data_IF_178081069347
#
_entry.id   IF_178081069347
#
_cell.length_a   1.000
_cell.length_b   1.000
_cell.length_c   1.000
_cell.angle_alpha   90.00
_cell.angle_beta   90.00
_cell.angle_gamma   90.00
#
_symmetry.space_group_name_H-M   'P 1'
#
loop_
_entity.id
_entity.type
_entity.pdbx_description
1 polymer ?
#
# COMPACT_ATOMS: atom_id res chain seq x y z
N UNK A 1 -42.12 2.75 13.24
CA UNK A 1 -41.50 2.01 12.30
C UNK A 1 -40.46 2.67 12.56
N UNK A 2 -40.24 3.74 11.81
CA UNK A 2 -39.14 4.94 10.95
C UNK A 2 -37.83 4.88 11.85
N UNK A 3 -38.45 4.85 13.15
CA UNK A 3 -37.37 5.78 14.06
C UNK A 3 -36.63 4.18 14.67
N UNK A 4 -36.51 3.41 14.38
CA UNK A 4 -36.33 1.80 15.21
C UNK A 4 -35.23 1.74 14.45
N UNK A 5 -35.45 1.29 13.04
CA UNK A 5 -34.55 1.25 11.68
C UNK A 5 -33.51 2.05 11.63
N UNK A 6 -34.04 3.23 11.76
CA UNK A 6 -32.54 4.46 11.76
C UNK A 6 -31.47 4.05 12.50
N UNK A 7 -32.17 3.68 13.58
CA UNK A 7 -31.53 3.22 15.34
C UNK A 7 -30.40 1.91 15.33
N UNK A 8 -30.83 1.01 14.34
CA UNK A 8 -30.14 -0.28 13.63
C UNK A 8 -29.36 0.22 13.00
N UNK A 9 -29.27 0.94 11.86
CA UNK A 9 -28.52 1.38 10.84
C UNK A 9 -27.28 2.30 11.45
N UNK A 10 -28.00 2.99 11.97
CA UNK A 10 -26.71 4.02 13.17
C UNK A 10 -25.78 3.25 13.58
N UNK A 11 -26.25 2.13 14.44
CA UNK A 11 -25.22 0.88 15.30
C UNK A 11 -24.57 0.08 14.13
N UNK A 12 -24.96 -0.60 13.47
CA UNK A 12 -24.10 -1.24 12.17
C UNK A 12 -23.59 -0.32 11.51
N UNK A 13 -23.57 0.79 11.32
CA UNK A 13 -22.27 1.29 10.85
C UNK A 13 -21.33 2.01 11.64
N UNK A 14 -21.61 1.91 12.91
CA UNK A 14 -20.50 2.14 14.04
C UNK A 14 -19.85 0.86 13.77
N UNK A 15 -20.76 -0.05 14.33
CA UNK A 15 -19.67 -1.70 14.44
C UNK A 15 -18.87 -1.56 12.53
N UNK A 16 -19.50 -1.34 12.00
CA UNK A 16 -18.72 -2.15 10.50
C UNK A 16 -17.54 -1.13 10.54
N UNK A 17 -17.73 0.25 11.17
CA UNK A 17 -16.61 1.47 10.77
C UNK A 17 -14.91 1.08 12.04
N UNK A 18 -15.67 -0.04 13.30
CA UNK A 18 -14.90 -0.52 14.02
C UNK A 18 -14.04 -1.57 13.20
N UNK A 19 -14.91 -2.63 12.99
CA UNK A 19 -14.58 -4.14 12.12
C UNK A 19 -13.24 -3.37 11.33
N UNK A 20 -13.63 -2.56 10.56
CA UNK A 20 -12.94 -1.61 9.72
C UNK A 20 -11.47 -1.65 10.06
N UNK A 21 -11.45 -0.38 11.27
CA UNK A 21 -10.46 -0.08 11.97
C UNK A 21 -9.78 -1.30 12.32
N UNK A 22 -10.23 -2.54 13.16
CA UNK A 22 -9.46 -3.64 13.53
C UNK A 22 -9.26 -4.40 12.43
N UNK A 23 -9.03 -4.14 10.68
CA UNK A 23 -8.96 -4.87 9.62
C UNK A 23 -9.67 -6.11 9.50
N UNK A 24 -10.90 -6.30 10.40
CA UNK A 24 -11.54 -7.58 9.54
C UNK A 24 -11.91 -7.62 8.30
N UNK A 25 -11.82 -8.82 7.63
CA UNK A 25 -12.09 -8.90 6.43
C UNK A 25 -13.65 -8.26 6.22
N UNK A 26 -13.91 -8.23 4.58
CA UNK A 26 -15.09 -7.56 4.40
C UNK A 26 -16.05 -8.92 4.35
N UNK A 27 -15.59 -10.06 3.86
CA UNK A 27 -16.59 -11.27 3.92
C UNK A 27 -17.03 -11.49 5.49
N UNK A 28 -16.05 -11.24 6.13
CA UNK A 28 -16.40 -12.05 7.83
C UNK A 28 -17.02 -10.41 8.37
N UNK A 29 -16.79 -9.03 8.30
CA UNK A 29 -17.21 -7.90 8.43
C UNK A 29 -19.23 -8.26 8.04
N UNK A 30 -19.86 -8.36 6.59
CA UNK A 30 -20.37 -8.59 6.36
C UNK A 30 -21.55 -9.81 6.80
N UNK A 31 -21.03 -10.93 7.07
CA UNK A 31 -21.44 -12.23 8.04
C UNK A 31 -21.79 -11.49 9.45
N UNK A 32 -20.90 -11.03 9.88
CA UNK A 32 -20.77 -10.12 11.40
C UNK A 32 -21.95 -9.44 11.40
N UNK A 33 -22.04 -8.10 10.60
CA UNK A 33 -23.48 -7.45 10.06
C UNK A 33 -25.04 -8.10 9.70
N UNK A 34 -24.56 -9.06 9.03
CA UNK A 34 -25.75 -10.30 9.22
C UNK A 34 -26.48 -10.48 10.39
N UNK A 35 -25.59 -11.22 10.81
CA UNK A 35 -25.56 -11.51 12.08
C UNK A 35 -26.66 -10.72 13.72
N UNK A 36 -25.48 -9.29 13.47
CA UNK A 36 -25.93 -8.62 14.65
C UNK A 36 -27.34 -7.56 13.98
N UNK A 37 -27.68 -7.57 13.07
CA UNK A 37 -28.79 -6.96 12.25
C UNK A 37 -30.07 -8.16 12.96
N UNK A 38 -29.40 -9.17 12.30
CA UNK A 38 -30.90 -10.57 12.70
C UNK A 38 -31.40 -10.03 14.42
N UNK A 39 -30.34 -10.48 15.44
CA UNK A 39 -30.38 -9.79 16.79
C UNK A 39 -30.90 -8.42 17.19
N UNK A 40 -30.25 -7.74 16.83
CA UNK A 40 -31.16 -6.08 16.43
C UNK A 40 -32.45 -5.95 16.43
N UNK A 41 -33.06 -6.67 15.17
CA UNK A 41 -34.41 -6.94 14.61
C UNK A 41 -35.37 -7.68 15.91
N UNK A 42 -34.24 -8.91 16.12
CA UNK A 42 -35.29 -9.42 16.73
C UNK A 42 -35.94 -8.80 18.10
N UNK A 43 -34.19 -8.69 18.83
CA UNK A 43 -34.52 -7.29 19.81
C UNK A 43 -35.80 -6.74 19.57
N UNK A 44 -36.03 -5.76 18.92
CA UNK A 44 -36.70 -4.96 18.91
C UNK A 44 -38.14 -5.07 18.48
N UNK A 45 -38.23 -6.32 18.15
CA UNK A 45 -39.53 -7.43 18.19
C UNK A 45 -40.02 -7.59 19.56
N UNK A 46 -39.27 -8.05 20.43
CA UNK A 46 -39.34 -8.04 21.77
C UNK A 46 -39.61 -7.23 22.56
N UNK A 47 -39.32 -6.04 22.31
CA UNK A 47 -39.67 -4.13 22.25
C UNK A 47 -38.75 -4.08 23.46
N UNK A 48 -37.44 -4.65 22.72
CA UNK A 48 -36.22 -3.90 23.55
C UNK A 48 -35.57 -2.97 23.15
N UNK A 49 -35.18 -2.06 23.36
CA UNK A 49 -33.75 -0.82 22.93
C UNK A 49 -33.12 -1.83 22.28
N UNK A 50 -32.50 -1.34 21.06
CA UNK A 50 -31.18 -1.83 20.51
C UNK A 50 -30.40 -1.38 21.04
N UNK A 51 -30.07 -0.35 21.89
CA UNK A 51 -28.99 0.71 22.81
C UNK A 51 -29.17 0.02 24.11
N UNK A 52 -29.65 -0.75 24.96
CA UNK A 52 -29.68 -1.60 26.12
C UNK A 52 -29.21 -2.94 25.81
N UNK A 53 -29.11 -3.28 24.89
CA UNK A 53 -28.69 -4.73 24.35
C UNK A 53 -27.40 -4.75 24.28
N UNK A 54 -26.39 -3.38 23.90
CA UNK A 54 -25.27 -3.93 23.53
C UNK A 54 -24.25 -3.47 25.35
N UNK A 55 -25.43 -3.44 25.82
CA UNK A 55 -24.60 -3.86 27.69
C UNK A 55 -23.46 -2.72 27.99
N UNK A 56 -22.52 -2.00 27.13
CA UNK A 56 -21.67 -1.45 26.41
C UNK A 56 -22.26 0.13 26.55
N UNK A 57 -21.91 1.14 26.71
CA UNK A 57 -21.83 2.68 26.49
C UNK A 57 -20.78 2.63 25.15
N UNK A 58 -19.98 1.99 25.30
CA UNK A 58 -18.92 2.35 23.80
C UNK A 58 -19.46 1.02 22.78
N UNK A 59 -19.94 1.64 21.50
CA UNK A 59 -20.00 0.94 20.13
C UNK A 59 -18.83 0.03 20.11
N UNK A 60 -17.64 0.42 20.31
CA UNK A 60 -16.27 0.19 19.91
C UNK A 60 -15.94 -1.07 20.51
N UNK A 61 -15.99 -1.03 21.86
CA UNK A 61 -16.06 -2.24 22.60
C UNK A 61 -17.15 -3.38 22.23
N UNK A 62 -18.18 -2.97 21.88
CA UNK A 62 -18.85 -3.54 21.65
C UNK A 62 -18.35 -4.95 20.09
N UNK A 63 -18.04 -3.96 19.83
CA UNK A 63 -17.49 -4.22 18.34
C UNK A 63 -16.54 -5.49 18.19
N UNK A 64 -15.96 -5.07 19.20
CA UNK A 64 -14.43 -5.79 19.41
C UNK A 64 -14.64 -6.93 20.57
N UNK A 65 -15.46 -6.98 20.77
CA UNK A 65 -16.36 -8.52 21.82
C UNK A 65 -16.61 -9.46 20.70
N UNK A 66 -17.52 -8.91 19.87
CA UNK A 66 -18.29 -9.95 18.57
C UNK A 66 -17.11 -10.11 17.80
N UNK A 67 -16.40 -9.50 17.13
CA UNK A 67 -15.16 -9.75 16.86
C UNK A 67 -14.40 -11.03 17.21
N UNK A 68 -14.00 -10.93 18.64
CA UNK A 68 -13.38 -12.17 19.20
C UNK A 68 -13.98 -13.38 19.66
N UNK A 69 -15.48 -13.39 19.59
CA UNK A 69 -16.71 -14.38 20.19
C UNK A 69 -16.72 -14.92 18.57
N UNK A 70 -16.87 -14.70 17.41
CA UNK A 70 -17.22 -15.04 16.29
C UNK A 70 -15.17 -15.74 15.73
N UNK A 71 -14.26 -15.40 16.64
CA UNK A 71 -12.83 -16.01 16.33
C UNK A 71 -12.34 -14.89 14.84
N UNK A 72 -12.63 -13.59 14.28
CA UNK A 72 -12.01 -13.44 12.91
C UNK A 72 -10.65 -12.99 13.28
N UNK A 73 -10.45 -13.24 12.11
CA UNK A 73 -9.03 -13.01 11.73
C UNK A 73 -8.77 -11.57 11.68
N UNK A 74 -7.78 -10.52 12.97
CA UNK A 74 -7.43 -9.05 12.41
C UNK A 74 -6.55 -9.11 11.47
N UNK A 75 -6.60 -8.44 10.78
CA UNK A 75 -5.25 -8.41 9.88
C UNK A 75 -5.09 -6.25 9.50
N UNK A 76 -4.30 -5.62 11.04
CA UNK A 76 -3.95 -4.25 11.20
C UNK A 76 -3.37 -3.60 10.02
N UNK A 77 -3.97 -2.72 9.57
CA UNK A 77 -3.78 -1.84 8.40
C UNK A 77 -2.55 -1.42 7.72
N UNK A 78 -1.55 -1.27 9.22
CA UNK A 78 -0.11 -1.25 9.00
C UNK A 78 0.65 -0.27 7.85
N UNK A 79 -0.02 1.14 7.35
CA UNK A 79 0.25 1.55 6.20
C UNK A 79 1.46 2.11 6.66
N UNK A 80 1.56 2.96 7.42
CA UNK A 80 2.83 3.50 7.89
C UNK A 80 3.94 3.00 7.99
N UNK A 81 4.22 1.56 8.93
CA UNK A 81 5.33 0.94 8.97
C UNK A 81 5.55 0.21 7.54
N UNK A 82 4.60 -0.01 6.48
CA UNK A 82 4.85 -0.64 5.41
C UNK A 82 5.88 0.37 4.76
N UNK A 83 4.81 2.07 4.32
CA UNK A 83 5.71 2.91 3.49
C UNK A 83 7.02 3.03 4.62
N UNK A 84 7.21 3.63 5.47
CA UNK A 84 8.42 3.86 6.34
C UNK A 84 9.76 2.60 5.74
N UNK A 85 9.06 1.03 6.03
CA UNK A 85 10.10 0.20 5.62
C UNK A 85 10.35 -0.05 3.95
N UNK A 86 9.83 0.06 3.39
CA UNK A 86 9.59 0.17 1.54
C UNK A 86 10.74 1.43 1.43
N UNK A 87 10.33 2.69 1.72
CA UNK A 87 11.39 3.77 1.57
C UNK A 87 12.77 3.78 2.32
N UNK A 88 12.63 3.36 3.04
CA UNK A 88 14.26 2.83 4.02
C UNK A 88 14.92 1.94 2.92
N UNK A 89 14.18 0.91 2.71
CA UNK A 89 14.72 -0.05 1.60
C UNK A 89 14.85 0.03 0.08
N UNK A 90 14.19 1.33 -0.57
CA UNK A 90 14.61 1.69 -1.62
C UNK A 90 15.09 2.81 -1.58
N UNK A 91 15.74 3.47 -0.27
CA UNK A 91 17.20 4.21 -0.04
C UNK A 91 18.20 3.65 -0.14
N UNK A 92 18.16 2.31 0.93
CA UNK A 92 19.60 1.46 0.87
C UNK A 92 19.74 1.21 -0.57
N UNK A 93 18.65 0.45 -1.38
CA UNK A 93 19.04 -0.32 -2.19
C UNK A 93 19.84 1.10 -3.87
N UNK A 94 19.58 2.10 -3.28
CA UNK A 94 19.80 2.98 -4.34
C UNK A 94 21.07 3.12 -3.78
N UNK A 95 21.17 3.44 -2.91
CA UNK A 95 22.88 3.67 -2.85
C UNK A 95 23.99 2.78 -2.51
N UNK A 96 23.39 1.59 -2.23
CA UNK A 96 24.19 0.33 -2.08
C UNK A 96 24.71 0.23 -4.26
N UNK A 97 23.22 0.22 -5.03
CA UNK A 97 22.82 0.21 -6.07
C UNK A 97 24.66 0.97 -6.91
N UNK A 98 24.24 2.56 -6.44
CA UNK A 98 25.03 3.55 -6.51
C UNK A 98 26.78 3.47 -6.53
N UNK A 99 26.85 2.88 -5.15
CA UNK A 99 27.91 2.26 -4.62
C UNK A 99 29.03 0.68 -5.28
N UNK A 100 27.58 0.36 -5.76
CA UNK A 100 28.40 -1.26 -6.51
C UNK A 100 28.77 -0.71 -8.66
N UNK A 101 27.81 -0.17 -8.55
CA UNK A 101 27.95 1.07 -10.05
C UNK A 101 29.08 1.73 -10.45
N UNK A 102 29.53 2.33 -9.32
CA UNK A 102 30.76 2.73 -9.00
C UNK A 102 32.01 2.05 -9.38
N UNK A 103 32.03 1.27 -8.49
CA UNK A 103 33.37 0.64 -8.17
C UNK A 103 33.54 -0.76 -9.03
N UNK A 104 32.21 -1.35 -9.44
CA UNK A 104 32.38 -2.35 -10.48
C UNK A 104 32.19 -1.57 -11.94
N UNK A 105 32.69 -0.36 -11.79
CA UNK A 105 32.31 0.31 -13.42
C UNK A 105 33.54 0.26 -14.80
N UNK A 106 34.71 0.26 -14.07
CA UNK A 106 35.81 -0.83 -14.79
C UNK A 106 36.01 -2.52 -15.76
N UNK A 107 34.75 -2.83 -14.52
CA UNK A 107 34.84 -4.38 -14.84
C UNK A 107 34.16 -4.51 -15.95
N UNK A 108 32.52 -3.56 -15.44
CA UNK A 108 31.57 -3.27 -16.38
C UNK A 108 32.07 -3.60 -17.59
N UNK A 109 33.06 -1.84 -17.99
CA UNK A 109 33.47 -1.42 -19.24
C UNK A 109 34.14 -2.47 -20.07
N UNK A 110 34.84 -3.14 -19.05
CA UNK A 110 36.32 -4.18 -20.15
C UNK A 110 34.84 -5.39 -20.39
N UNK A 111 34.51 -5.49 -19.57
CA UNK A 111 33.10 -6.96 -19.84
C UNK A 111 32.24 -6.37 -21.38
N UNK A 112 32.23 -5.69 -21.06
CA UNK A 112 30.65 -5.14 -22.29
C UNK A 112 31.73 -3.87 -23.24
N UNK A 113 32.93 -4.24 -23.69
CA UNK A 113 33.58 -3.48 -24.51
C UNK A 113 32.69 -3.35 -26.08
N UNK A 114 31.92 -2.98 -26.67
CA UNK A 114 31.25 -2.29 -27.39
C UNK A 114 32.20 -1.65 -28.63
N UNK A 115 32.34 -2.54 -29.88
CA UNK A 115 32.79 -2.04 -30.76
C UNK A 115 32.80 -0.50 -31.26
N UNK A 116 33.69 0.51 -31.06
CA UNK A 116 32.90 1.85 -31.45
C UNK A 116 32.21 2.09 -32.78
N UNK A 117 32.24 1.08 -33.28
CA UNK A 117 31.51 1.06 -34.61
C UNK A 117 30.07 0.92 -34.21
N UNK A 118 29.52 0.36 -33.38
CA UNK A 118 28.13 0.08 -32.90
C UNK A 118 27.47 1.09 -32.10
N UNK A 119 26.14 1.93 -32.77
CA UNK A 119 26.04 3.21 -32.50
C UNK A 119 24.60 2.78 -31.88
N UNK A 120 24.63 3.09 -30.47
CA UNK A 120 23.63 2.57 -29.14
C UNK A 120 22.33 4.19 -29.61
N UNK A 121 21.06 3.49 -29.49
CA UNK A 121 20.84 4.88 -29.31
C UNK A 121 20.42 5.34 -28.51
N UNK A 122 20.18 6.38 -28.07
CA UNK A 122 20.29 7.47 -27.00
C UNK A 122 19.19 6.92 -26.17
N UNK A 123 18.09 6.66 -26.90
CA UNK A 123 16.66 6.46 -26.25
C UNK A 123 16.78 4.93 -25.57
N UNK A 124 17.45 4.18 -26.03
CA UNK A 124 17.82 2.38 -25.21
C UNK A 124 19.15 2.65 -24.21
N UNK A 125 20.27 3.99 -24.31
CA UNK A 125 20.82 3.69 -23.23
C UNK A 125 19.84 4.35 -22.64
N UNK A 126 19.43 5.43 -22.61
CA UNK A 126 18.52 5.75 -21.76
C UNK A 126 17.49 4.79 -20.51
N UNK A 127 16.90 4.60 -21.10
CA UNK A 127 15.66 3.35 -21.17
C UNK A 127 16.54 2.56 -19.77
N UNK A 128 17.47 1.71 -20.35
CA UNK A 128 18.34 0.61 -19.74
C UNK A 128 19.16 1.67 -18.16
N UNK A 129 19.64 2.43 -18.40
CA UNK A 129 20.26 3.44 -17.02
C UNK A 129 18.88 3.98 -16.02
N UNK A 130 17.97 4.47 -16.81
CA UNK A 130 17.04 4.49 -15.79
C UNK A 130 16.18 3.84 -15.16
N UNK A 131 15.51 2.54 -16.23
CA UNK A 131 15.08 1.70 -16.23
C UNK A 131 16.06 0.50 -15.22
N UNK A 132 17.06 0.14 -15.10
CA UNK A 132 17.98 -0.26 -14.06
C UNK A 132 18.21 0.09 -12.63
N UNK A 133 18.10 1.64 -12.59
CA UNK A 133 18.02 2.32 -11.26
C UNK A 133 16.59 1.93 -10.54
N UNK A 134 15.58 2.39 -11.75
CA UNK A 134 14.15 2.24 -10.91
C UNK A 134 14.21 0.77 -10.61
N UNK A 135 14.13 -0.41 -11.31
CA UNK A 135 14.39 -1.84 -11.38
C UNK A 135 14.94 -2.23 -9.78
N UNK A 136 16.16 -1.53 -9.35
CA UNK A 136 17.24 -1.76 -8.00
C UNK A 136 16.21 -1.44 -7.04
N UNK A 137 15.67 -0.26 -7.00
CA UNK A 137 14.75 0.36 -6.30
C UNK A 137 13.79 0.48 -5.73
N UNK A 138 12.75 -0.70 -6.75
CA UNK A 138 11.96 -1.48 -6.97
C UNK A 138 12.10 -3.07 -5.95
N UNK A 139 12.92 -3.32 -6.64
CA UNK A 139 13.47 -4.54 -5.67
C UNK A 139 14.04 -4.55 -4.30
N UNK A 140 14.69 -3.37 -3.94
CA UNK A 140 14.82 -2.86 -2.89
C UNK A 140 13.60 -2.64 -1.58
N UNK A 141 12.99 -2.04 -2.27
CA UNK A 141 11.61 -1.84 -1.48
C UNK A 141 10.60 -3.08 -1.03
N UNK A 142 10.57 -3.83 -2.20
CA UNK A 142 9.93 -5.24 -2.29
C UNK A 142 10.57 -5.80 -0.94
N UNK A 143 11.96 -6.58 -0.94
CA UNK A 143 12.77 -7.04 -0.73
C UNK A 143 12.77 -6.46 1.07
N UNK A 144 12.58 -5.02 1.25
CA UNK A 144 12.87 -4.85 2.60
C UNK A 144 11.55 -4.46 3.59
N UNK A 145 10.64 -4.65 2.36
CA UNK A 145 9.29 -5.22 3.17
C UNK A 145 8.87 -6.84 3.66
N UNK A 146 9.32 -7.53 3.01
CA UNK A 146 9.77 -8.79 2.68
C UNK A 146 9.99 -9.62 3.94
N UNK A 147 11.42 -8.71 4.33
CA UNK A 147 12.62 -9.39 5.53
C UNK A 147 12.05 -8.46 6.66
N UNK A 148 11.82 -7.30 7.04
CA UNK A 148 11.57 -6.66 7.82
C UNK A 148 10.37 -6.89 8.34
N UNK A 149 9.08 -7.57 7.63
CA UNK A 149 8.00 -7.63 7.91
C UNK A 149 7.24 -8.97 7.46
N UNK A 150 8.51 -10.11 8.09
CA UNK A 150 8.18 -11.70 7.27
C UNK A 150 6.87 -12.16 8.29
N UNK A 151 7.10 -11.63 9.91
CA UNK A 151 6.27 -11.57 10.59
C UNK A 151 4.88 -11.02 10.50
N UNK A 152 4.63 -10.20 10.02
CA UNK A 152 3.24 -9.47 9.72
C UNK A 152 2.38 -10.52 8.81
N UNK A 153 0.96 -10.62 9.04
CA UNK A 153 0.00 -11.05 8.01
C UNK A 153 0.25 -10.50 6.76
N UNK A 154 -0.23 -11.78 6.46
CA UNK A 154 -0.16 -11.46 4.50
C UNK A 154 0.76 -10.57 4.09
N UNK A 155 2.05 -10.36 4.45
CA UNK A 155 2.88 -9.78 3.57
C UNK A 155 3.72 -10.15 2.85
N UNK A 156 3.62 -11.60 2.63
CA UNK A 156 4.07 -12.59 1.30
C UNK A 156 3.18 -11.53 -0.22
N UNK A 157 1.58 -11.45 -0.04
CA UNK A 157 0.53 -11.27 -0.87
C UNK A 157 0.66 -9.38 -1.04
N UNK A 158 1.20 -8.78 -0.13
CA UNK A 158 1.56 -7.31 -0.21
C UNK A 158 2.80 -6.84 -1.06
N UNK A 159 3.63 -7.61 -0.49
CA UNK A 159 4.82 -7.70 -1.63
C UNK A 159 4.62 -8.38 -2.74
N UNK A 160 4.19 -9.45 -3.16
CA UNK A 160 3.69 -9.67 -4.52
C UNK A 160 3.35 -8.76 -5.19
N UNK A 161 1.82 -8.23 -4.52
CA UNK A 161 1.37 -6.81 -4.70
C UNK A 161 2.07 -5.69 -5.19
N UNK A 162 3.21 -5.06 -4.60
CA UNK A 162 4.36 -4.04 -4.95
C UNK A 162 4.64 -4.43 -6.14
N UNK A 163 5.19 -5.66 -6.18
CA UNK A 163 6.14 -6.02 -7.35
C UNK A 163 5.35 -5.78 -8.48
N UNK A 164 3.87 -6.39 -8.87
CA UNK A 164 2.76 -5.89 -9.85
C UNK A 164 2.93 -4.30 -9.83
N UNK A 165 2.45 -3.64 -8.96
CA UNK A 165 1.91 -1.96 -9.17
C UNK A 165 3.16 -1.17 -9.28
N UNK A 166 4.06 -1.09 -8.27
CA UNK A 166 5.30 -0.08 -8.07
C UNK A 166 5.64 0.26 -9.63
N UNK A 167 6.13 -1.15 -10.77
CA UNK A 167 7.09 -0.58 -12.33
C UNK A 167 5.53 0.38 -12.91
N UNK A 168 4.52 -0.28 -13.14
CA UNK A 168 3.94 0.77 -13.69
C UNK A 168 3.59 2.14 -13.17
N UNK A 169 3.77 2.14 -11.24
CA UNK A 169 3.35 4.00 -11.03
C UNK A 169 4.72 4.41 -10.95
N UNK A 170 5.93 3.61 -11.38
CA UNK A 170 7.16 4.71 -11.34
C UNK A 170 7.43 4.64 -12.54
N UNK A 171 6.83 3.94 -13.90
CA UNK A 171 6.47 4.34 -15.22
C UNK A 171 5.99 5.50 -15.46
N UNK A 172 4.61 5.88 -14.76
CA UNK A 172 4.34 6.78 -15.12
C UNK A 172 4.34 7.89 -14.55
N UNK A 173 5.10 8.11 -13.52
CA UNK A 173 5.81 9.01 -12.67
C UNK A 173 6.73 9.75 -13.22
N UNK A 174 8.01 8.83 -13.66
CA UNK A 174 8.67 9.27 -14.95
C UNK A 174 8.07 10.07 -15.64
N UNK A 175 7.25 9.55 -16.87
CA UNK A 175 6.72 10.51 -17.84
C UNK A 175 5.70 11.48 -17.25
N UNK A 176 4.90 11.77 -15.96
CA UNK A 176 4.82 12.90 -15.52
C UNK A 176 6.20 13.84 -15.31
N UNK A 177 7.54 13.65 -14.49
CA UNK A 177 8.47 14.31 -14.28
C UNK A 177 8.88 14.94 -15.73
N UNK A 178 8.93 13.79 -17.00
CA UNK A 178 10.04 14.07 -18.09
C UNK A 178 8.77 15.19 -18.55
N UNK A 179 7.33 15.47 -18.36
CA UNK A 179 6.75 16.20 -18.90
C UNK A 179 6.35 17.68 -18.10
N UNK A 180 6.82 17.46 -16.70
CA UNK A 180 6.97 18.49 -15.61
C UNK A 180 8.64 19.11 -16.75
N UNK A 181 9.56 18.56 -16.80
CA UNK A 181 10.91 19.16 -17.11
C UNK A 181 10.88 19.74 -18.27
N UNK A 182 10.17 19.03 -19.43
CA UNK A 182 10.23 19.64 -20.54
C UNK A 182 8.91 20.99 -20.98
N UNK A 183 8.21 20.99 -19.96
CA UNK A 183 7.39 22.26 -20.17
C UNK A 183 7.88 23.40 -19.51
N UNK A 184 9.04 23.38 -18.86
CA UNK A 184 10.13 24.38 -18.28
C UNK A 184 11.24 24.26 -18.68
N UNK A 185 11.52 23.87 -19.86
CA UNK A 185 12.91 23.54 -20.38
C UNK A 185 13.90 22.95 -19.65
N UNK A 186 13.44 22.07 -18.61
CA UNK A 186 14.65 21.25 -17.88
C UNK A 186 15.34 22.49 -17.16
N UNK A 187 14.47 22.74 -16.02
CA UNK A 187 15.65 24.35 -15.11
C UNK A 187 16.39 23.43 -14.27
N UNK A 188 17.50 23.44 -14.22
CA UNK A 188 18.50 22.98 -12.94
C UNK A 188 18.33 23.40 -11.39
N UNK A 189 17.12 23.92 -11.67
CA UNK A 189 16.93 24.70 -10.30
C UNK A 189 16.49 23.59 -8.71
N UNK A 190 16.75 23.92 -7.87
CA UNK A 190 16.52 22.84 -6.69
C UNK A 190 15.03 22.64 -6.42
N UNK A 191 14.14 23.89 -7.03
CA UNK A 191 12.97 23.47 -7.12
C UNK A 191 12.23 21.86 -8.01
N UNK A 192 12.67 22.41 -9.15
CA UNK A 192 12.78 21.65 -9.85
C UNK A 192 13.09 20.12 -9.79
N UNK A 193 14.36 19.96 -9.36
CA UNK A 193 14.42 18.58 -8.74
C UNK A 193 13.96 18.22 -7.60
N UNK A 194 13.08 19.06 -6.89
CA UNK A 194 12.86 18.85 -5.75
C UNK A 194 10.88 18.32 -6.26
N UNK A 195 10.66 18.94 -7.04
CA UNK A 195 8.92 18.48 -7.69
C UNK A 195 9.34 16.87 -8.29
N UNK A 196 10.34 16.85 -9.48
CA UNK A 196 10.81 15.84 -9.95
C UNK A 196 10.72 14.62 -8.94
N UNK A 197 11.59 14.57 -7.53
CA UNK A 197 11.62 13.94 -6.74
C UNK A 197 10.01 13.71 -6.05
N UNK A 198 9.41 14.60 -5.87
CA UNK A 198 8.28 14.43 -5.16
C UNK A 198 6.97 13.74 -5.69
N UNK A 199 7.11 13.95 -7.26
CA UNK A 199 6.21 12.88 -8.20
C UNK A 199 6.79 11.74 -8.15
N UNK A 200 8.02 11.78 -8.01
CA UNK A 200 7.99 10.10 -7.99
C UNK A 200 7.66 9.57 -6.79
N UNK A 201 8.40 10.53 -5.29
CA UNK A 201 8.18 9.58 -4.00
C UNK A 201 5.99 9.86 -3.77
N UNK A 202 5.47 10.45 -4.36
CA UNK A 202 4.18 10.17 -4.15
C UNK A 202 3.06 9.03 -5.14
N UNK A 203 3.95 8.82 -6.43
CA UNK A 203 3.70 7.23 -6.76
C UNK A 203 3.92 6.11 -6.25
N UNK A 204 4.97 6.26 -5.62
CA UNK A 204 5.43 5.30 -5.02
C UNK A 204 4.89 4.79 -3.83
N UNK A 205 4.68 6.07 -2.81
CA UNK A 205 3.48 6.05 -1.65
C UNK A 205 1.95 5.54 -1.81
N UNK A 206 1.63 6.26 -2.94
CA UNK A 206 0.60 5.82 -3.48
C UNK A 206 0.27 4.04 -3.68
N UNK A 207 1.13 3.91 -4.78
CA UNK A 207 1.24 2.01 -5.18
C UNK A 207 1.50 1.26 -4.06
N UNK A 208 2.43 1.49 -3.03
CA UNK A 208 2.74 0.81 -1.96
C UNK A 208 1.34 0.30 -1.00
N UNK A 209 0.92 1.92 -0.50
CA UNK A 209 -0.78 2.00 0.07
C UNK A 209 -1.79 1.10 -0.62
N UNK A 210 -1.66 1.09 -2.11
CA UNK A 210 -2.59 0.79 -2.71
C UNK A 210 -2.34 -1.31 -3.05
N UNK A 211 -1.08 -1.37 -3.08
CA UNK A 211 -0.48 -2.51 -3.10
C UNK A 211 -0.85 -3.27 -1.33
N UNK A 212 -1.38 -2.36 -0.11
CA UNK A 212 -1.39 -2.66 1.22
C UNK A 212 -2.52 -2.89 1.14
N UNK A 213 -3.55 -1.84 0.43
CA UNK A 213 -5.03 -2.13 0.98
C UNK A 213 -5.97 -3.17 0.03
N UNK A 214 -5.10 -3.59 -0.78
CA UNK A 214 -5.75 -4.56 -1.73
C UNK A 214 -5.45 -6.06 -1.22
N UNK A 215 -3.53 -6.40 -0.80
CA UNK A 215 -3.93 -7.34 0.25
C UNK A 215 -4.49 -7.68 1.40
N UNK A 216 -4.93 -6.58 1.86
CA UNK A 216 -6.26 -6.93 2.89
C UNK A 216 -7.17 -7.08 2.46
N UNK A 217 -8.25 -6.35 1.55
CA UNK A 217 -9.24 -6.34 0.73
C UNK A 217 -9.74 -7.23 0.01
N UNK A 218 -8.84 -8.16 -0.69
CA UNK A 218 -9.05 -9.21 -1.99
C UNK A 218 -8.94 -10.18 -1.54
N UNK A 219 -9.05 -10.75 -0.60
CA UNK A 219 -8.86 -12.46 -0.06
C UNK A 219 -9.89 -12.85 0.11
N UNK A 220 -11.02 -12.70 -0.73
CA UNK A 220 -12.28 -13.04 -0.62
C UNK A 220 -12.33 -14.32 -1.58
#
# INVERSE_FOLDING_TARGET
>A
MSTSTSAVDTLLAAADQEWRGLGIHRRDREALAADLRAELEAAVADGLDPAELLGTTDPGEFAVRIAEEAGVQRVPPRYGQIVSVASAGAVLALVVGYVLVNGLHEVIVAAFDLPRSVHVPVWLAAGVFYGGVAAVVIAGAVLAVRVALRDAPRIRHTAARMTLLLPPAVAAAIVAAVGFGSALDFPFSPLAIGTEAAILLVAFVAATALARRWSVTAAG
#
